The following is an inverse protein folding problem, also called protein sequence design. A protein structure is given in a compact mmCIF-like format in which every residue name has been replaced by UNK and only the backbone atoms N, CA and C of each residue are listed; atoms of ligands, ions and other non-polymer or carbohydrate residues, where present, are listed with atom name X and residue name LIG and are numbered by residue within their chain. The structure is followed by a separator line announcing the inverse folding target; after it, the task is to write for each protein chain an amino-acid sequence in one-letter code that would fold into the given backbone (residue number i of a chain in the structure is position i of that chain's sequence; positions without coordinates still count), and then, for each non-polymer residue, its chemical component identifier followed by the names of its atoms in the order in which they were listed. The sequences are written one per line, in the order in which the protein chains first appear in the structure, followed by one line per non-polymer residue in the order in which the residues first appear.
data_IF_673979645102
#
_entry.id   IF_673979645102
#
_cell.length_a   1.000
_cell.length_b   1.000
_cell.length_c   1.000
_cell.angle_alpha   90.00
_cell.angle_beta   90.00
_cell.angle_gamma   90.00
#
_symmetry.space_group_name_H-M   'P 1'
#
loop_
_entity.id
_entity.type
_entity.pdbx_description
1 polymer ?
#
# COMPACT_ATOMS: atom_id res chain seq x y z
N UNK A 1 -12.63 13.88 -7.23
CA UNK A 1 -11.44 14.40 -8.78
C UNK A 1 -10.41 13.17 -9.01
N UNK A 2 -11.20 12.08 -9.72
CA UNK A 2 -10.22 11.15 -9.98
C UNK A 2 -8.94 11.83 -11.22
N UNK A 3 -7.64 11.86 -10.99
CA UNK A 3 -6.98 12.18 -12.01
C UNK A 3 -6.31 11.23 -12.80
N UNK A 4 -7.10 11.87 -14.06
CA UNK A 4 -6.32 11.15 -15.14
C UNK A 4 -5.02 11.70 -15.03
N UNK A 5 -3.58 10.66 -15.08
CA UNK A 5 -2.62 11.52 -15.05
C UNK A 5 -1.76 11.66 -16.37
N UNK A 6 -2.10 12.42 -17.38
CA UNK A 6 -0.97 13.12 -18.57
C UNK A 6 0.32 13.21 -17.78
N UNK A 7 0.80 12.31 -17.65
CA UNK A 7 2.48 12.49 -17.27
C UNK A 7 3.33 12.69 -18.40
N UNK A 8 4.23 12.75 -19.18
CA UNK A 8 4.93 12.94 -19.94
C UNK A 8 6.47 12.05 -20.05
N UNK A 9 7.02 11.59 -20.49
CA UNK A 9 7.99 10.18 -20.13
C UNK A 9 9.05 11.99 -20.67
N UNK A 10 9.99 11.17 -18.91
CA UNK A 10 11.92 12.04 -18.95
C UNK A 10 12.39 10.80 -19.27
N UNK A 11 13.48 10.72 -19.70
CA UNK A 11 14.18 9.76 -19.84
C UNK A 11 15.43 10.12 -18.45
N UNK A 12 15.48 9.01 -18.11
CA UNK A 12 16.29 8.69 -16.78
C UNK A 12 18.19 9.47 -17.00
N UNK A 13 18.06 10.77 -16.79
CA UNK A 13 19.21 11.32 -17.01
C UNK A 13 20.71 11.06 -16.10
N UNK A 14 21.60 10.84 -16.29
CA UNK A 14 22.49 9.54 -15.14
C UNK A 14 23.51 10.95 -14.73
N UNK A 15 23.20 12.10 -14.29
CA UNK A 15 23.78 13.12 -13.76
C UNK A 15 23.48 14.02 -12.61
N UNK A 16 23.59 14.21 -11.83
CA UNK A 16 22.75 15.04 -10.70
C UNK A 16 22.39 16.27 -11.29
N UNK A 17 20.86 16.63 -11.38
CA UNK A 17 20.36 17.89 -11.51
C UNK A 17 19.22 18.27 -10.55
N UNK A 18 19.55 19.15 -9.25
CA UNK A 18 18.07 19.05 -8.99
C UNK A 18 16.92 19.37 -9.64
N UNK A 19 15.50 18.86 -9.61
CA UNK A 19 14.51 19.02 -10.38
C UNK A 19 13.98 19.77 -9.77
N UNK A 20 13.22 21.09 -10.74
CA UNK A 20 12.36 21.97 -10.25
C UNK A 20 11.16 21.17 -10.43
N UNK A 21 9.95 22.08 -9.57
CA UNK A 21 9.02 21.37 -9.44
C UNK A 21 7.87 20.48 -10.19
N UNK A 22 8.32 19.33 -10.42
CA UNK A 22 6.93 18.64 -11.11
C UNK A 22 7.23 17.23 -10.13
N UNK A 23 7.72 16.98 -9.11
CA UNK A 23 8.14 15.94 -8.71
C UNK A 23 7.83 14.24 -8.70
N UNK A 24 7.24 13.77 -9.93
CA UNK A 24 6.99 12.72 -10.40
C UNK A 24 7.23 12.00 -11.03
N UNK A 25 7.68 10.89 -10.26
CA UNK A 25 8.74 10.05 -11.79
C UNK A 25 7.13 9.18 -11.86
N UNK A 26 6.95 9.21 -13.06
CA UNK A 26 6.02 8.02 -14.20
C UNK A 26 6.63 6.90 -14.58
N UNK A 27 6.74 6.04 -14.41
CA UNK A 27 7.03 4.75 -15.03
C UNK A 27 6.04 3.82 -15.53
N UNK A 28 5.38 3.82 -16.76
CA UNK A 28 4.68 3.06 -17.40
C UNK A 28 4.76 2.19 -18.66
N UNK A 29 4.55 1.01 -18.48
CA UNK A 29 4.61 -0.23 -19.82
C UNK A 29 6.40 -0.14 -20.02
N UNK A 30 6.55 -0.53 -19.09
CA UNK A 30 8.26 -0.81 -18.97
C UNK A 30 8.84 -2.46 -18.45
N UNK A 31 9.72 -2.98 -19.10
CA UNK A 31 10.12 -4.35 -18.32
C UNK A 31 11.83 -3.93 -18.05
N UNK A 32 11.99 -3.88 -16.75
CA UNK A 32 13.54 -4.22 -16.39
C UNK A 32 13.45 -2.76 -15.26
N UNK A 33 13.37 -1.96 -15.03
CA UNK A 33 12.93 -0.95 -14.25
C UNK A 33 14.37 -1.21 -13.45
N UNK A 34 15.21 -0.18 -12.83
CA UNK A 34 16.19 0.06 -11.89
C UNK A 34 16.29 1.26 -11.57
N UNK A 35 15.57 1.98 -10.31
CA UNK A 35 15.95 3.03 -9.33
C UNK A 35 16.65 2.97 -8.22
N UNK A 36 17.29 3.61 -8.22
CA UNK A 36 18.09 3.67 -7.02
C UNK A 36 18.89 5.06 -6.44
N UNK A 37 19.41 5.30 -5.27
CA UNK A 37 20.01 6.07 -4.91
C UNK A 37 19.49 7.46 -5.38
N UNK A 38 18.50 7.38 -5.20
CA UNK A 38 17.00 8.98 -5.90
C UNK A 38 16.94 10.05 -4.33
N UNK A 39 17.27 11.34 -4.52
CA UNK A 39 16.13 12.00 -3.94
C UNK A 39 14.94 12.58 -3.98
N UNK A 40 14.19 12.46 -3.44
CA UNK A 40 12.83 13.31 -3.80
C UNK A 40 12.16 13.94 -3.02
N UNK A 41 12.09 15.37 -3.33
CA UNK A 41 11.69 16.68 -2.28
C UNK A 41 10.55 17.34 -2.85
N UNK A 42 8.88 17.40 -1.70
CA UNK A 42 8.07 18.66 -2.40
C UNK A 42 7.66 18.63 -0.67
N UNK A 43 6.81 19.77 -0.40
CA UNK A 43 6.21 20.42 0.62
C UNK A 43 5.33 19.17 1.07
N UNK A 44 5.33 18.67 2.66
CA UNK A 44 4.03 17.81 2.83
C UNK A 44 2.70 18.12 2.59
N UNK A 45 2.00 19.65 1.78
CA UNK A 45 0.93 19.44 1.67
C UNK A 45 0.62 19.67 0.53
N UNK A 46 1.83 19.56 -0.27
CA UNK A 46 1.73 19.90 -2.04
C UNK A 46 0.63 18.53 -2.48
N UNK A 47 -0.15 18.84 -3.06
CA UNK A 47 -1.10 17.60 -3.75
C UNK A 47 -0.63 17.39 -4.75
N UNK A 48 -0.92 15.80 -4.82
CA UNK A 48 -0.23 14.61 -6.14
C UNK A 48 0.96 14.84 -6.34
N UNK A 49 1.69 15.40 -5.69
CA UNK A 49 3.16 14.68 -5.86
C UNK A 49 3.80 13.75 -5.61
N UNK A 50 3.09 12.60 -5.75
CA UNK A 50 3.50 11.02 -5.84
C UNK A 50 5.53 10.90 -6.19
N UNK A 51 5.81 10.52 -5.36
CA UNK A 51 7.59 10.54 -5.55
C UNK A 51 7.45 9.56 -6.81
N UNK A 52 7.66 8.15 -6.86
CA UNK A 52 7.37 7.22 -7.76
C UNK A 52 6.27 6.27 -8.29
N UNK A 53 5.67 6.84 -9.09
CA UNK A 53 4.51 6.50 -9.76
C UNK A 53 4.70 5.03 -10.66
N UNK A 54 4.60 3.60 -10.41
CA UNK A 54 4.66 2.80 -11.36
C UNK A 54 3.47 1.92 -11.82
N UNK A 55 3.11 1.93 -13.14
CA UNK A 55 1.78 1.23 -13.62
C UNK A 55 2.56 0.23 -14.74
N UNK A 56 1.39 -0.58 -15.34
CA UNK A 56 2.17 -1.89 -16.40
C UNK A 56 3.47 -1.94 -16.41
N UNK A 57 3.82 -2.40 -15.54
CA UNK A 57 5.41 -2.35 -15.35
C UNK A 57 5.69 -3.87 -14.83
N UNK A 58 6.65 -4.26 -14.64
CA UNK A 58 7.13 -5.92 -14.51
C UNK A 58 8.96 -6.00 -14.29
N UNK A 59 8.95 -6.33 -13.41
CA UNK A 59 10.56 -6.37 -12.74
C UNK A 59 11.16 -4.69 -12.80
N UNK A 60 10.55 -4.40 -11.36
CA UNK A 60 11.33 -3.20 -11.03
C UNK A 60 11.82 -3.60 -9.77
N UNK A 61 13.19 -2.41 -9.43
CA UNK A 61 14.01 -2.18 -8.31
C UNK A 61 13.68 -1.24 -8.10
N UNK A 62 13.64 -0.43 -6.52
CA UNK A 62 13.37 0.54 -5.92
C UNK A 62 14.33 0.38 -4.76
N UNK A 63 15.50 1.09 -4.83
CA UNK A 63 16.60 0.99 -4.05
C UNK A 63 17.49 2.35 -3.18
N UNK A 64 17.39 2.02 -1.86
CA UNK A 64 18.42 3.05 -1.27
C UNK A 64 17.86 4.41 -1.41
N UNK A 65 16.49 4.77 -1.38
CA UNK A 65 16.17 6.45 -2.03
C UNK A 65 15.55 6.98 -0.26
N UNK A 66 15.43 8.34 -0.98
CA UNK A 66 14.83 9.40 0.22
C UNK A 66 13.97 9.88 -0.37
N UNK A 67 12.27 10.10 -0.08
CA UNK A 67 11.18 10.44 -0.90
C UNK A 67 10.70 10.95 0.18
N UNK A 68 9.86 12.69 0.23
CA UNK A 68 9.80 13.17 1.07
C UNK A 68 8.87 14.43 0.17
N UNK A 69 7.30 14.20 0.19
CA UNK A 69 6.66 14.57 -0.75
C UNK A 69 5.02 15.28 -0.06
N UNK A 70 3.79 15.39 -0.23
CA UNK A 70 2.53 15.65 -0.26
C UNK A 70 2.18 14.18 -0.29
N UNK A 71 2.61 13.18 -1.65
CA UNK A 71 1.34 12.28 -2.03
C UNK A 71 1.93 11.07 -1.73
N UNK A 72 1.93 10.02 -2.22
CA UNK A 72 2.32 8.73 -1.93
C UNK A 72 4.24 8.25 -2.54
N UNK A 73 4.97 8.19 -1.72
CA UNK A 73 5.93 7.97 -1.69
C UNK A 73 6.60 6.80 -2.45
N UNK A 74 5.64 5.71 -3.04
CA UNK A 74 5.57 4.82 -4.18
C UNK A 74 4.08 4.46 -4.42
N UNK A 75 3.94 4.55 -4.99
CA UNK A 75 2.82 3.98 -5.85
C UNK A 75 2.69 3.02 -6.82
N UNK A 76 2.13 1.88 -6.35
CA UNK A 76 2.05 0.41 -7.63
C UNK A 76 0.32 0.39 -8.29
N UNK A 77 0.37 0.55 -9.36
CA UNK A 77 -0.75 0.67 -10.64
C UNK A 77 -0.79 -0.66 -10.61
N UNK A 78 -1.76 -1.10 -11.89
CA UNK A 78 -2.83 -2.09 -11.89
C UNK A 78 -1.39 -2.80 -12.84
N UNK A 79 -1.38 -3.79 -13.42
CA UNK A 79 -0.48 -4.79 -14.47
C UNK A 79 1.03 -5.08 -13.82
N UNK A 80 1.14 -4.75 -12.98
CA UNK A 80 2.40 -4.66 -12.23
C UNK A 80 2.96 -6.11 -11.59
N UNK A 81 3.97 -6.97 -12.03
CA UNK A 81 4.51 -7.84 -11.24
C UNK A 81 6.09 -7.84 -11.08
N UNK A 82 5.97 -8.20 -9.96
CA UNK A 82 7.90 -8.64 -9.88
C UNK A 82 8.31 -6.98 -9.57
N UNK A 83 8.08 -6.80 -8.09
CA UNK A 83 8.40 -5.66 -7.75
C UNK A 83 9.23 -5.81 -6.56
N UNK A 84 10.20 -5.30 -6.53
CA UNK A 84 11.23 -5.01 -5.08
C UNK A 84 11.56 -3.84 -4.81
N UNK A 85 10.96 -3.33 -3.85
CA UNK A 85 11.33 -1.99 -2.85
C UNK A 85 12.28 -1.71 -1.75
N UNK A 86 13.76 -1.69 -1.68
CA UNK A 86 14.31 -1.91 -0.41
C UNK A 86 14.90 -0.59 -0.17
N UNK A 87 15.12 -0.52 1.63
CA UNK A 87 15.91 0.60 1.60
C UNK A 87 15.35 1.99 1.52
N UNK A 88 14.61 2.02 1.68
CA UNK A 88 13.78 3.31 1.55
C UNK A 88 13.44 4.31 2.62
N UNK A 89 13.39 5.59 2.58
CA UNK A 89 13.03 6.36 3.69
C UNK A 89 12.33 7.27 3.26
N UNK A 90 10.93 6.96 3.69
CA UNK A 90 9.57 7.63 3.20
C UNK A 90 8.68 8.69 4.03
N UNK A 91 8.95 9.94 3.87
CA UNK A 91 8.34 10.42 4.83
C UNK A 91 8.96 12.05 5.00
N UNK A 92 7.58 13.47 4.63
CA UNK A 92 6.61 13.14 5.15
C UNK A 92 5.51 12.91 3.79
N UNK A 93 4.81 12.33 3.48
CA UNK A 93 3.40 11.73 2.77
C UNK A 93 2.71 10.96 2.99
N UNK A 94 1.93 10.27 2.06
CA UNK A 94 1.34 9.23 1.96
C UNK A 94 1.60 7.69 2.06
N UNK A 95 2.83 7.82 2.06
CA UNK A 95 3.25 6.12 2.53
C UNK A 95 3.67 5.42 0.94
N UNK A 96 3.88 3.93 1.25
CA UNK A 96 4.06 3.02 0.23
C UNK A 96 2.47 2.34 -0.08
N UNK A 97 2.21 2.48 -1.20
CA UNK A 97 0.83 2.27 -1.82
C UNK A 97 0.62 1.25 -2.83
N UNK A 98 0.04 0.37 -2.50
CA UNK A 98 -0.54 -0.65 -4.44
C UNK A 98 -2.18 -0.15 -4.29
N UNK A 99 -2.03 0.77 -5.57
CA UNK A 99 -2.89 1.22 -5.95
C UNK A 99 -3.36 2.58 -5.64
N UNK A 100 -4.58 3.14 -6.35
CA UNK A 100 -6.02 2.69 -6.21
C UNK A 100 -6.17 1.15 -7.30
N UNK A 101 -6.54 0.65 -7.16
CA UNK A 101 -7.06 -0.46 -8.13
C UNK A 101 -8.26 -0.98 -8.34
N UNK A 102 -8.36 -1.33 -9.43
CA UNK A 102 -9.67 -1.51 -9.93
C UNK A 102 -11.28 -0.04 -10.18
N UNK A 103 -10.78 1.07 -10.49
CA UNK A 103 -11.12 2.61 -10.86
C UNK A 103 -12.44 2.23 -12.07
N UNK A 104 -13.50 2.96 -11.78
CA UNK A 104 -14.29 2.15 -12.77
C UNK A 104 -14.98 0.67 -13.06
N UNK A 105 -15.21 -0.26 -12.13
CA UNK A 105 -14.96 -1.10 -12.18
C UNK A 105 -14.41 -1.96 -13.49
N UNK A 106 -13.08 -1.68 -13.41
CA UNK A 106 -11.93 -2.12 -14.40
C UNK A 106 -11.60 -3.34 -13.41
N UNK A 107 -10.99 -3.89 -14.58
CA UNK A 107 -9.98 -5.32 -13.83
C UNK A 107 -8.24 -4.45 -13.36
N UNK A 108 -7.86 -5.64 -12.50
CA UNK A 108 -6.72 -4.65 -11.46
C UNK A 108 -5.58 -5.85 -11.19
N UNK A 109 -4.72 -6.50 -11.71
CA UNK A 109 -3.72 -7.11 -11.76
C UNK A 109 -2.57 -6.95 -10.79
N UNK A 110 -2.41 -6.91 -9.52
CA UNK A 110 -0.78 -6.98 -9.31
C UNK A 110 -0.40 -8.12 -8.36
N UNK A 111 0.69 -8.56 -8.25
CA UNK A 111 1.24 -9.86 -8.21
C UNK A 111 2.93 -9.53 -7.57
N UNK A 112 3.31 -10.56 -6.26
CA UNK A 112 4.91 -10.35 -5.92
C UNK A 112 5.42 -9.24 -6.18
N UNK A 113 4.94 -8.43 -4.71
CA UNK A 113 5.55 -7.50 -4.32
C UNK A 113 6.18 -7.24 -3.55
N UNK A 114 7.50 -6.55 -2.89
CA UNK A 114 8.20 -6.83 -1.73
C UNK A 114 8.47 -5.50 -1.22
N UNK A 115 8.05 -5.00 -0.52
CA UNK A 115 8.97 -3.94 0.09
C UNK A 115 9.24 -4.11 1.45
N UNK A 116 10.93 -3.62 1.41
CA UNK A 116 11.48 -4.33 2.93
C UNK A 116 12.69 -3.35 3.42
N UNK A 117 13.72 -3.32 4.62
CA UNK A 117 14.01 -2.56 4.99
C UNK A 117 14.34 -1.37 5.25
N UNK A 118 12.81 -0.81 5.28
CA UNK A 118 12.78 0.48 4.87
C UNK A 118 12.09 1.21 6.52
N UNK A 119 12.16 2.76 5.81
CA UNK A 119 11.76 3.71 7.18
C UNK A 119 10.86 4.46 6.84
N UNK A 120 9.11 5.01 7.15
CA UNK A 120 8.24 5.38 6.91
C UNK A 120 7.71 6.18 8.13
N UNK A 121 8.53 7.51 8.10
CA UNK A 121 8.30 8.26 8.74
C UNK A 121 7.10 9.68 8.91
N UNK A 122 6.38 10.20 9.97
CA UNK A 122 4.98 11.50 9.75
C UNK A 122 4.55 10.89 7.94
N UNK A 123 3.81 10.40 7.88
CA UNK A 123 3.12 9.94 6.79
C UNK A 123 1.59 9.67 7.54
N UNK A 124 0.77 10.22 6.49
CA UNK A 124 -0.77 9.55 6.67
C UNK A 124 -0.90 7.96 6.92
N UNK A 125 -0.27 7.09 5.71
CA UNK A 125 -0.23 6.01 5.89
C UNK A 125 0.98 5.31 6.00
N UNK A 126 1.63 3.94 6.49
CA UNK A 126 2.53 3.56 6.35
C UNK A 126 2.94 2.83 4.48
N UNK A 127 2.40 1.34 4.99
CA UNK A 127 1.86 0.64 3.77
C UNK A 127 0.86 0.06 3.82
N UNK A 128 0.18 0.48 2.46
CA UNK A 128 -1.56 0.26 2.13
C UNK A 128 -2.02 -0.77 1.29
N UNK A 129 -2.76 -1.07 1.15
CA UNK A 129 -3.42 -1.35 -0.21
C UNK A 129 -4.73 -1.21 -0.18
N UNK A 130 -5.10 -0.29 -1.33
CA UNK A 130 -6.04 0.14 -1.86
C UNK A 130 -7.23 -0.38 -2.85
N UNK A 131 -8.10 -0.26 -2.67
CA UNK A 131 -9.14 -1.26 -3.79
C UNK A 131 -10.19 -0.27 -3.73
N UNK A 132 -10.78 -0.01 -5.45
CA UNK A 132 -12.07 0.62 -5.56
C UNK A 132 -13.07 -0.45 -5.45
N UNK A 133 -14.05 -0.64 -4.59
CA UNK A 133 -15.18 -1.12 -4.97
C UNK A 133 -16.20 -0.75 -5.79
N UNK A 134 -16.55 -2.22 -6.84
CA UNK A 134 -16.72 -3.06 -8.05
C UNK A 134 -16.08 -3.21 -9.05
N UNK A 135 -14.36 -2.75 -8.92
CA UNK A 135 -13.20 -3.64 -8.96
C UNK A 135 -13.15 -5.22 -9.46
N UNK A 136 -12.24 -5.50 -9.81
CA UNK A 136 -12.05 -6.83 -10.42
C UNK A 136 -10.24 -7.45 -10.53
N UNK A 137 -9.99 -8.74 -10.08
CA UNK A 137 -8.73 -9.20 -10.78
C UNK A 137 -8.06 -9.56 -9.00
N UNK A 138 -6.91 -9.44 -8.97
CA UNK A 138 -6.34 -9.35 -7.67
C UNK A 138 -5.16 -9.27 -7.58
N UNK A 139 -4.45 -8.85 -6.27
CA UNK A 139 -3.86 -8.34 -5.18
C UNK A 139 -3.12 -9.39 -4.64
N UNK A 140 -1.94 -10.25 -4.89
CA UNK A 140 -1.44 -11.40 -4.29
C UNK A 140 -0.13 -11.84 -4.38
N UNK A 141 0.57 -12.73 -3.20
CA UNK A 141 2.05 -12.25 -2.97
C UNK A 141 2.55 -11.33 -2.56
N UNK A 142 2.12 -10.37 -1.31
CA UNK A 142 2.62 -9.00 -1.50
C UNK A 142 3.47 -9.29 0.24
N UNK A 143 4.82 -9.21 0.55
CA UNK A 143 5.38 -8.76 1.42
C UNK A 143 5.77 -7.58 1.89
N UNK A 144 5.36 -7.36 2.88
CA UNK A 144 5.65 -5.91 3.81
C UNK A 144 6.55 -6.58 5.18
N UNK A 145 8.14 -5.86 5.13
CA UNK A 145 8.71 -6.77 5.97
C UNK A 145 10.10 -6.18 6.56
N UNK A 146 10.51 -6.15 7.59
CA UNK A 146 11.52 -5.12 8.11
C UNK A 146 11.23 -3.30 8.45
N UNK A 147 10.35 -3.19 8.92
CA UNK A 147 10.04 -1.61 8.31
C UNK A 147 9.27 -0.98 9.76
N UNK A 148 10.51 -0.08 9.63
CA UNK A 148 10.31 0.74 10.82
C UNK A 148 9.30 2.50 10.54
N UNK A 149 8.27 2.36 11.53
CA UNK A 149 7.69 3.76 11.53
C UNK A 149 7.56 4.67 12.80
N UNK A 150 7.39 5.63 12.12
CA UNK A 150 7.85 6.94 13.19
C UNK A 150 6.29 7.83 13.24
N UNK A 151 5.66 8.25 13.73
CA UNK A 151 4.80 8.62 13.95
C UNK A 151 3.78 8.57 13.04
N UNK A 152 3.40 7.70 12.00
CA UNK A 152 2.70 7.38 11.17
C UNK A 152 1.10 7.32 11.56
N UNK A 153 0.30 7.53 10.47
CA UNK A 153 -1.14 7.86 10.88
C UNK A 153 -1.69 6.75 10.99
N UNK A 154 -1.26 5.77 9.79
CA UNK A 154 -2.05 4.22 9.48
C UNK A 154 -1.20 3.36 8.89
N UNK A 155 -0.63 3.22 9.77
CA UNK A 155 0.89 2.32 9.85
C UNK A 155 0.62 0.87 8.86
N UNK A 156 -0.35 0.42 9.23
CA UNK A 156 -1.11 -1.34 8.04
C UNK A 156 -2.48 -0.58 7.37
N UNK A 157 -2.35 -0.57 6.50
CA UNK A 157 -4.01 -0.60 6.16
C UNK A 157 -4.55 -1.41 4.57
N UNK A 158 -5.34 -2.03 4.57
CA UNK A 158 -6.29 -2.73 3.35
C UNK A 158 -7.70 -1.62 3.75
N UNK A 159 -8.24 -1.45 2.20
CA UNK A 159 -9.06 -0.68 2.46
C UNK A 159 -9.84 -0.91 0.80
N UNK A 160 -10.89 -2.10 0.57
CA UNK A 160 -11.25 -2.48 -0.40
C UNK A 160 -12.28 -1.56 -0.59
N UNK A 161 -12.82 -0.80 -0.23
CA UNK A 161 -14.17 0.53 0.01
C UNK A 161 -13.44 1.88 -0.20
N UNK A 162 -12.43 1.88 -1.34
CA UNK A 162 -11.77 3.19 -1.78
C UNK A 162 -12.76 3.96 -2.64
N UNK A 163 -13.15 4.50 -2.62
CA UNK A 163 -14.87 5.57 -3.40
C UNK A 163 -13.95 7.02 -3.27
N UNK A 164 -15.04 8.17 -4.20
CA UNK A 164 -14.65 9.85 -4.32
C UNK A 164 -15.51 10.56 -3.66
N UNK A 165 -16.89 10.22 -3.20
CA UNK A 165 -17.71 10.37 -2.93
C UNK A 165 -18.39 9.64 -1.46
N UNK A 166 -18.74 11.04 -0.29
CA UNK A 166 -18.90 10.33 0.66
C UNK A 166 -20.94 9.62 0.35
N UNK A 167 -20.73 8.32 0.79
CA UNK A 167 -21.99 7.68 0.55
C UNK A 167 -21.91 7.05 -0.82
N UNK A 168 -20.78 6.23 -1.23
CA UNK A 168 -20.96 5.58 -2.07
C UNK A 168 -21.63 4.12 -1.97
N UNK A 169 -22.29 3.63 -2.91
CA UNK A 169 -23.10 2.82 -2.88
C UNK A 169 -22.43 1.23 -2.36
N UNK A 170 -22.53 0.44 -1.42
CA UNK A 170 -22.17 -1.02 -1.51
C UNK A 170 -22.15 -1.62 -2.98
N UNK A 171 -20.83 -2.39 -3.50
CA UNK A 171 -20.97 -3.37 -5.19
C UNK A 171 -20.99 -4.44 -4.20
N UNK A 172 -20.94 -5.40 -5.45
CA UNK A 172 -20.67 -6.44 -5.20
C UNK A 172 -19.04 -7.47 -5.69
N UNK A 173 -18.74 -6.66 -6.69
CA UNK A 173 -17.27 -6.76 -6.83
C UNK A 173 -16.19 -6.60 -6.15
N UNK A 174 -15.13 -6.71 -6.44
CA UNK A 174 -14.23 -6.69 -5.60
C UNK A 174 -12.86 -6.79 -5.97
N UNK A 175 -11.93 -6.48 -6.47
CA UNK A 175 -10.60 -7.11 -6.53
C UNK A 175 -9.88 -8.05 -5.51
N UNK A 176 -9.81 -8.93 -5.48
CA UNK A 176 -9.19 -9.89 -4.65
C UNK A 176 -7.87 -9.94 -4.34
N UNK A 177 -7.89 -9.82 -2.76
CA UNK A 177 -6.54 -9.52 -1.89
C UNK A 177 -6.45 -10.97 -1.65
N UNK A 178 -4.91 -11.74 -1.53
CA UNK A 178 -4.84 -12.47 -0.87
C UNK A 178 -3.25 -13.18 -0.84
N UNK A 179 -2.97 -13.35 0.12
CA UNK A 179 -1.49 -14.07 0.50
C UNK A 179 -0.31 -12.72 0.39
N UNK A 180 -0.80 -12.06 1.50
CA UNK A 180 -0.50 -10.75 2.28
C UNK A 180 0.35 -10.95 3.42
N UNK A 181 1.57 -11.11 3.87
CA UNK A 181 2.41 -10.98 4.73
C UNK A 181 2.47 -9.60 5.28
N UNK A 182 2.96 -9.34 6.44
CA UNK A 182 3.49 -8.31 7.29
C UNK A 182 4.44 -8.56 8.25
N UNK A 183 5.53 -8.76 7.85
CA UNK A 183 6.07 -9.17 9.19
C UNK A 183 7.71 -8.61 9.96
N UNK A 184 7.65 -8.54 11.45
CA UNK A 184 8.69 -7.36 11.27
C UNK A 184 8.60 -5.78 11.68
N UNK A 185 7.40 -5.25 11.64
CA UNK A 185 7.07 -3.91 11.44
C UNK A 185 6.92 -3.40 12.43
N UNK A 186 7.48 -2.64 12.65
CA UNK A 186 7.53 -1.87 14.31
C UNK A 186 7.97 -0.60 14.65
N UNK A 187 7.45 -0.05 15.58
CA UNK A 187 8.00 1.64 15.94
C UNK A 187 6.89 2.07 16.45
N UNK A 188 6.20 3.60 16.01
CA UNK A 188 5.24 4.48 16.87
C UNK A 188 4.12 4.85 15.74
N UNK A 189 2.89 4.97 15.87
CA UNK A 189 2.07 5.54 15.69
C UNK A 189 1.56 6.40 16.09
N UNK A 190 0.16 7.51 15.20
CA UNK A 190 -0.04 8.82 15.76
C UNK A 190 -1.59 8.41 16.23
N UNK A 191 -1.84 8.41 17.27
CA UNK A 191 -3.01 7.52 18.17
C UNK A 191 -4.68 8.26 17.73
N UNK A 192 -4.51 9.17 16.62
CA UNK A 192 -6.17 10.14 16.49
C UNK A 192 -6.51 8.61 15.15
N UNK A 193 -6.14 7.78 15.05
CA UNK A 193 -6.48 6.64 14.41
C UNK A 193 -5.96 5.19 14.57
N UNK A 194 -6.65 4.08 14.00
CA UNK A 194 -6.14 2.64 14.58
C UNK A 194 -4.33 2.57 14.10
N UNK A 195 -4.04 1.60 14.60
CA UNK A 195 -2.33 1.44 13.57
C UNK A 195 -2.57 0.30 13.14
N UNK A 196 -4.12 -0.51 12.67
CA UNK A 196 -4.24 -1.65 11.77
C UNK A 196 -5.53 -1.21 11.48
N UNK A 197 -5.50 -1.38 10.31
CA UNK A 197 -7.22 -1.33 9.42
C UNK A 197 -7.10 -2.08 8.07
N UNK A 198 -8.16 -3.66 8.77
CA UNK A 198 -8.28 -4.39 7.31
C UNK A 198 -10.05 -3.89 7.08
N UNK A 199 -10.26 -3.52 5.99
CA UNK A 199 -11.39 -3.48 5.20
C UNK A 199 -11.62 -3.73 4.38
N UNK A 200 -12.36 -4.98 4.04
CA UNK A 200 -12.23 -6.21 3.27
C UNK A 200 -13.95 -6.34 2.33
N UNK A 201 -13.83 -6.53 1.66
CA UNK A 201 -15.62 -6.70 0.79
C UNK A 201 -16.01 -7.61 1.66
N UNK A 202 -17.29 -7.70 1.67
CA UNK A 202 -18.02 -8.92 1.91
C UNK A 202 -18.28 -9.24 1.08
N UNK A 203 -18.12 -9.31 -0.62
CA UNK A 203 -18.42 -10.56 -1.45
C UNK A 203 -17.09 -11.16 -1.64
N UNK A 204 -16.14 -10.53 -1.35
CA UNK A 204 -14.50 -10.86 -2.19
C UNK A 204 -13.67 -10.51 -0.47
N UNK A 205 -14.11 -11.35 0.71
CA UNK A 205 -12.97 -11.25 1.81
C UNK A 205 -11.66 -11.28 1.52
N UNK A 206 -10.41 -10.46 2.50
CA UNK A 206 -9.24 -10.92 2.00
C UNK A 206 -9.20 -12.01 2.91
N UNK A 207 -8.13 -12.68 2.20
CA UNK A 207 -7.90 -13.85 2.46
C UNK A 207 -6.05 -14.18 2.66
N UNK A 208 -5.75 -15.24 3.58
CA UNK A 208 -4.28 -15.41 4.04
C UNK A 208 -3.41 -14.46 4.29
N UNK A 209 -3.89 -13.40 5.45
CA UNK A 209 -2.83 -12.67 5.65
C UNK A 209 -2.29 -13.15 6.89
N UNK A 210 -0.93 -13.11 6.52
CA UNK A 210 0.02 -12.95 7.84
C UNK A 210 0.36 -12.33 8.34
N UNK A 211 0.38 -11.81 9.82
CA UNK A 211 0.94 -10.79 10.90
C UNK A 211 1.93 -11.77 11.40
N UNK A 212 3.23 -11.01 11.61
CA UNK A 212 4.77 -11.74 12.15
C UNK A 212 5.16 -10.52 13.06
N UNK A 213 6.05 -10.79 14.01
CA UNK A 213 6.71 -9.76 14.95
C UNK A 213 6.16 -8.15 15.11
N UNK A 214 5.05 -8.13 14.69
CA UNK A 214 4.38 -6.20 14.55
C UNK A 214 4.39 -5.58 15.92
N UNK A 215 4.85 -5.13 16.32
CA UNK A 215 5.14 -3.85 17.27
C UNK A 215 4.87 -2.82 17.01
N UNK A 216 3.39 -1.40 17.17
CA UNK A 216 3.04 -0.69 17.00
C UNK A 216 2.77 -0.05 18.21
N UNK A 217 3.32 0.93 18.94
CA UNK A 217 3.65 1.85 20.28
C UNK A 217 3.13 3.53 19.76
N UNK A 218 1.97 3.77 20.36
CA UNK A 218 1.74 5.28 20.85
C UNK A 218 3.03 6.03 20.19
N UNK A 219 2.92 7.14 19.07
CA UNK A 219 4.19 8.12 19.40
C UNK A 219 3.78 8.77 20.54
N UNK A 220 2.52 9.27 21.04
CA UNK A 220 2.82 10.28 21.95
C UNK A 220 1.23 9.91 23.33
N UNK A 221 0.91 9.81 24.02
CA UNK A 221 0.12 9.18 24.84
C UNK A 221 0.10 7.42 25.14
N UNK A 222 -1.35 7.38 25.44
CA UNK A 222 -1.53 5.49 25.46
C UNK A 222 -2.25 5.08 24.43
N UNK A 223 -2.52 3.52 23.54
CA UNK A 223 -3.11 2.89 22.81
C UNK A 223 -4.29 3.03 23.33
N UNK A 224 -4.95 3.66 22.25
CA UNK A 224 -6.60 4.11 22.53
C UNK A 224 -7.46 3.34 21.36
N UNK A 225 -7.09 3.39 20.60
CA UNK A 225 -7.76 2.11 19.16
C UNK A 225 -7.33 0.90 19.01
N UNK A 226 -8.25 0.22 19.14
CA UNK A 226 -7.94 -1.23 18.89
C UNK A 226 -7.44 -1.34 17.45
N UNK A 227 -6.83 -2.63 16.69
CA UNK A 227 -6.95 -2.79 15.48
C UNK A 227 -8.41 -3.05 14.90
N UNK A 228 -8.52 -2.68 13.45
CA UNK A 228 -9.64 -3.11 13.26
C UNK A 228 -9.73 -3.80 11.97
N UNK A 229 -10.98 -5.17 11.95
CA UNK A 229 -10.98 -5.75 10.88
C UNK A 229 -12.28 -6.27 10.41
N UNK A 230 -12.51 -6.03 9.38
CA UNK A 230 -14.11 -7.05 8.50
C UNK A 230 -13.47 -7.02 7.39
N UNK A 231 -14.34 -8.84 7.22
CA UNK A 231 -14.06 -9.60 6.61
C UNK A 231 -12.34 -9.82 6.19
N UNK A 232 -11.63 -10.22 7.10
CA UNK A 232 -10.33 -10.47 6.65
C UNK A 232 -9.75 -11.65 7.63
N UNK A 233 -9.23 -12.50 6.29
CA UNK A 233 -8.94 -13.66 7.19
C UNK A 233 -7.67 -14.19 6.72
N UNK A 234 -6.99 -14.44 8.36
CA UNK A 234 -5.11 -15.16 8.28
C UNK A 234 -5.27 -15.56 9.21
N UNK A 235 -3.43 -15.24 9.98
CA UNK A 235 -3.22 -16.28 10.98
C UNK A 235 -2.53 -14.84 11.66
N UNK A 236 -1.88 -14.85 12.98
CA UNK A 236 -1.04 -14.32 13.57
C UNK A 236 -0.10 -15.40 14.09
N UNK A 237 1.24 -15.04 13.33
CA UNK A 237 2.18 -16.20 13.60
C UNK A 237 3.01 -15.91 15.00
N UNK A 238 3.44 -14.61 15.49
CA UNK A 238 3.67 -14.19 16.66
C UNK A 238 2.37 -13.45 17.47
N UNK A 239 2.37 -12.97 18.62
CA UNK A 239 1.81 -12.14 19.41
C UNK A 239 1.97 -10.19 18.53
N UNK A 240 1.11 -9.80 18.81
CA UNK A 240 1.35 -8.25 17.90
C UNK A 240 0.81 -7.36 19.22
N UNK A 241 1.71 -6.02 19.22
CA UNK A 241 1.13 -5.41 19.82
C UNK A 241 1.00 -3.73 18.66
N UNK A 242 -0.30 -3.49 19.01
CA UNK A 242 -1.62 -3.74 19.76
C UNK A 242 -2.09 -5.33 19.13
N UNK A 243 -2.55 -6.30 20.09
CA UNK A 243 -3.04 -7.24 19.84
C UNK A 243 -4.08 -7.18 18.73
N UNK A 244 -4.37 -8.07 17.89
CA UNK A 244 -5.18 -8.15 16.51
C UNK A 244 -6.37 -9.18 16.67
N UNK A 245 -7.36 -8.71 17.61
CA UNK A 245 -8.35 -10.25 17.73
C UNK A 245 -9.14 -10.40 17.11
N UNK A 246 -9.32 -9.58 15.78
CA UNK A 246 -10.31 -9.35 15.45
C UNK A 246 -10.41 -9.84 14.34
N UNK A 247 -8.81 -10.39 13.54
CA UNK A 247 -8.48 -10.79 12.07
C UNK A 247 -9.09 -12.58 12.12
N UNK A 248 -9.91 -12.75 11.28
CA UNK A 248 -10.64 -14.43 11.09
C UNK A 248 -9.99 -15.41 10.86
N UNK A 249 -9.69 -16.46 11.21
CA UNK A 249 -9.58 -17.41 10.90
C UNK A 249 -9.67 -18.65 9.45
N UNK A 250 -9.39 -19.34 9.13
CA UNK A 250 -9.69 -20.10 8.56
C UNK A 250 -10.31 -20.06 7.07
N UNK A 251 -10.53 -20.77 5.94
CA UNK A 251 -11.02 -19.97 4.17
C UNK A 251 -12.30 -19.33 4.90
N UNK A 252 -12.77 -18.29 3.81
CA UNK A 252 -13.99 -18.06 3.89
C UNK A 252 -15.30 -18.49 2.94
N UNK A 253 -16.40 -18.78 3.54
CA UNK A 253 -17.39 -19.65 2.79
C UNK A 253 -18.02 -18.86 1.67
N UNK A 254 -17.54 -18.21 1.27
CA UNK A 254 -18.01 -17.47 0.16
C UNK A 254 -17.35 -17.80 -0.92
N UNK A 255 -15.80 -18.07 -0.61
CA UNK A 255 -14.88 -18.17 -1.63
C UNK A 255 -14.97 -19.79 -2.13
N UNK A 256 -15.30 -20.90 -1.44
CA UNK A 256 -15.53 -22.26 -1.03
C UNK A 256 -17.16 -22.53 -2.71
N UNK A 257 -18.00 -21.57 -2.73
CA UNK A 257 -18.95 -21.79 -3.83
C UNK A 257 -18.68 -20.62 -5.09
N UNK A 258 -17.58 -20.42 -5.26
CA UNK A 258 -17.44 -19.00 -6.42
C UNK A 258 -16.29 -19.46 -7.44
N UNK A 259 -16.29 -19.48 -8.54
CA UNK A 259 -14.90 -19.62 -9.06
C UNK A 259 -14.33 -18.14 -9.29
N UNK A 260 -13.52 -18.04 -8.44
CA UNK A 260 -12.87 -16.05 -8.21
C UNK A 260 -11.78 -16.12 -9.92
N UNK A 261 -12.48 -15.51 -10.46
CA UNK A 261 -11.59 -15.33 -12.09
C UNK A 261 -10.24 -14.43 -11.09
N UNK A 262 -9.32 -15.17 -11.26
CA UNK A 262 -8.06 -14.41 -11.03
C UNK A 262 -7.08 -13.75 -12.01
N UNK A 263 -6.16 -13.12 -11.63
CA UNK A 263 -4.85 -12.80 -12.53
C UNK A 263 -3.95 -13.75 -12.36
#
# INVERSE_FOLDING_TARGET
MGKERNGGIFPANPTGGSMEPHCLDHVTAQLNVHIESISISAPARSPNTDGIHIENTNDVQIYNSVISNGDDCVSIGSGCYDVDIRNITCGPGHGISIGSLGNHNSRACVSNITVRDSIIKGTDNGVRIKTWQGGSGSVSGVTFSNIHMDNVRNPIMINQFYCLNKGCTNQTSAVFVSDILYSNIKGTYDVRSSPMHFACSDALPCTNLTLSEIELLPAVGDIVLDPYCWNAYGELQTLTIPPVSCLLEGVPRSLLVNDIEHC
#
